data_IF_637250807405
#
_entry.id   IF_637250807405
#
_cell.length_a   1.000
_cell.length_b   1.000
_cell.length_c   1.000
_cell.angle_alpha   90.00
_cell.angle_beta   90.00
_cell.angle_gamma   90.00
#
_symmetry.space_group_name_H-M   'P 1'
#
loop_
_entity.id
_entity.type
_entity.pdbx_description
1 polymer ?
#
# COMPACT_ATOMS: atom_id res chain seq x y z
N UNK A 1 -25.19 -2.65 10.18
CA UNK A 1 -23.65 -2.25 9.11
C UNK A 1 -23.42 -1.02 10.04
N UNK A 2 -22.05 -1.02 10.54
CA UNK A 2 -22.07 0.50 10.77
C UNK A 2 -21.16 1.10 9.69
N UNK A 3 -22.07 2.25 9.18
CA UNK A 3 -21.59 3.26 7.68
C UNK A 3 -20.44 3.41 8.25
N UNK A 4 -19.05 3.35 6.61
CA UNK A 4 -18.40 4.11 6.70
C UNK A 4 -18.34 5.59 6.42
N UNK A 5 -17.35 6.25 7.44
CA UNK A 5 -17.78 8.00 7.51
C UNK A 5 -16.33 8.31 6.54
N UNK A 6 -16.52 8.40 4.94
CA UNK A 6 -15.68 8.83 3.88
C UNK A 6 -15.52 10.44 4.77
N UNK A 7 -14.19 11.06 5.46
CA UNK A 7 -14.13 11.87 6.26
C UNK A 7 -13.02 12.55 4.59
N UNK A 8 -13.82 13.37 4.31
CA UNK A 8 -12.87 14.61 3.10
C UNK A 8 -12.11 15.48 3.76
N UNK A 9 -10.69 15.75 3.65
CA UNK A 9 -10.13 16.91 3.76
C UNK A 9 -10.00 17.52 2.60
N UNK A 10 -9.47 18.97 2.93
CA UNK A 10 -9.53 19.94 1.47
C UNK A 10 -8.15 19.34 0.69
N UNK A 11 -7.17 18.23 0.99
CA UNK A 11 -6.43 18.13 -0.10
C UNK A 11 -6.36 16.74 -0.47
N UNK A 12 -6.73 15.85 0.20
CA UNK A 12 -7.00 14.36 0.43
C UNK A 12 -7.93 13.90 1.18
N UNK A 13 -8.99 13.35 0.44
CA UNK A 13 -9.87 12.33 1.20
C UNK A 13 -9.34 11.12 1.65
N UNK A 14 -9.11 11.31 3.24
CA UNK A 14 -9.07 9.52 3.86
C UNK A 14 -10.39 9.12 4.42
N UNK A 15 -10.38 8.03 3.54
CA UNK A 15 -11.32 7.05 3.77
C UNK A 15 -11.15 6.04 4.44
N UNK A 16 -12.23 6.11 6.19
CA UNK A 16 -12.10 5.29 6.92
C UNK A 16 -12.47 3.98 7.53
N UNK A 17 -11.86 2.40 6.90
CA UNK A 17 -12.21 1.68 6.97
C UNK A 17 -12.80 1.26 8.17
N UNK A 18 -13.53 0.19 8.43
CA UNK A 18 -14.39 -0.73 9.53
C UNK A 18 -12.93 -1.49 10.05
N UNK A 19 -12.67 -1.45 11.31
CA UNK A 19 -11.41 -2.10 12.22
C UNK A 19 -11.55 -3.41 11.45
N UNK A 20 -12.44 -4.01 11.09
CA UNK A 20 -12.53 -5.54 10.71
C UNK A 20 -11.68 -5.38 9.25
N UNK A 21 -12.29 -4.46 8.50
CA UNK A 21 -12.18 -4.50 7.11
C UNK A 21 -10.54 -4.54 7.28
N UNK A 22 -9.99 -3.01 7.91
CA UNK A 22 -8.96 -3.19 7.84
C UNK A 22 -7.82 -4.41 8.27
N UNK A 23 -8.02 -4.94 9.51
CA UNK A 23 -7.98 -6.25 9.59
C UNK A 23 -7.38 -7.20 8.71
N UNK A 24 -8.49 -7.41 7.89
CA UNK A 24 -8.66 -8.70 6.69
C UNK A 24 -7.47 -8.05 5.18
N UNK A 25 -7.66 -7.00 5.48
CA UNK A 25 -6.76 -6.17 4.29
C UNK A 25 -4.98 -6.21 4.62
N UNK A 26 -4.76 -6.01 6.06
CA UNK A 26 -3.74 -6.56 6.76
C UNK A 26 -3.32 -7.59 6.71
N UNK A 27 -3.82 -8.89 7.04
CA UNK A 27 -3.68 -10.79 6.74
C UNK A 27 -3.59 -10.79 5.47
N UNK A 28 -4.66 -10.19 4.30
CA UNK A 28 -4.02 -10.09 2.77
C UNK A 28 -2.79 -9.57 2.72
N UNK A 29 -2.28 -8.62 3.19
CA UNK A 29 -1.02 -8.02 2.62
C UNK A 29 0.46 -8.77 3.16
N UNK A 30 -0.12 -9.28 4.47
CA UNK A 30 0.98 -10.50 4.99
C UNK A 30 1.14 -11.65 3.68
N UNK A 31 0.13 -12.49 3.70
CA UNK A 31 0.12 -13.65 2.80
C UNK A 31 0.80 -13.19 1.48
N UNK A 32 -0.16 -12.40 0.88
CA UNK A 32 -0.05 -11.68 -0.76
C UNK A 32 1.09 -11.35 -0.61
N UNK A 33 2.15 -10.61 0.09
CA UNK A 33 3.71 -10.03 0.30
C UNK A 33 4.60 -11.21 -0.31
N UNK A 34 4.37 -12.45 0.75
CA UNK A 34 5.34 -13.56 0.50
C UNK A 34 5.29 -14.14 -0.76
N UNK A 35 3.83 -14.25 -1.90
CA UNK A 35 3.38 -14.79 -3.20
C UNK A 35 4.00 -13.85 -4.20
N UNK A 36 3.94 -12.50 -4.09
CA UNK A 36 4.03 -11.41 -5.35
C UNK A 36 5.53 -10.99 -4.89
N UNK A 37 6.24 -10.72 -4.17
CA UNK A 37 7.54 -10.25 -3.51
C UNK A 37 8.57 -11.10 -4.96
N UNK A 38 8.41 -12.58 -5.29
CA UNK A 38 9.54 -13.60 -5.85
C UNK A 38 8.91 -12.83 -7.44
N UNK A 39 8.50 -12.50 -7.71
CA UNK A 39 7.95 -12.42 -9.23
C UNK A 39 7.01 -10.72 -9.41
N UNK A 40 7.72 -9.68 -8.02
CA UNK A 40 7.23 -8.22 -8.89
C UNK A 40 8.85 -7.92 -9.00
N UNK A 41 8.91 -6.77 -10.41
CA UNK A 41 10.60 -6.40 -10.76
C UNK A 41 10.71 -5.92 -10.12
N UNK A 42 12.21 -5.66 -9.70
CA UNK A 42 13.06 -5.17 -9.05
C UNK A 42 13.22 -3.38 -8.96
N UNK A 43 12.27 -3.11 -10.31
CA UNK A 43 12.28 -1.97 -10.40
C UNK A 43 10.66 -0.99 -9.86
N UNK A 44 10.02 -2.05 -8.92
CA UNK A 44 9.13 -1.36 -8.25
C UNK A 44 9.41 -0.69 -7.01
N UNK A 45 9.63 0.35 -6.99
CA UNK A 45 10.60 0.87 -5.87
C UNK A 45 9.55 1.38 -5.35
N UNK A 46 8.47 1.18 -4.88
CA UNK A 46 7.46 1.84 -4.07
C UNK A 46 7.31 0.57 -2.85
N UNK A 47 8.21 -0.55 -3.01
CA UNK A 47 8.44 -1.44 -1.98
C UNK A 47 9.33 -1.07 -1.56
N UNK A 48 8.99 -1.00 -0.13
CA UNK A 48 10.54 -1.23 1.21
C UNK A 48 11.63 -1.28 0.88
N UNK A 49 11.75 -2.72 0.32
CA UNK A 49 12.88 -3.01 0.08
C UNK A 49 13.82 -2.64 -1.13
N UNK A 50 12.91 -2.09 -2.33
CA UNK A 50 13.48 -1.91 -3.64
C UNK A 50 14.11 -0.49 -3.49
N UNK A 51 14.31 0.42 -2.01
CA UNK A 51 15.13 1.66 -2.22
C UNK A 51 14.73 3.18 -2.39
N UNK A 52 13.36 2.57 -2.62
CA UNK A 52 12.12 4.07 -2.27
C UNK A 52 12.12 4.77 -3.75
N UNK A 53 11.37 6.10 -3.60
CA UNK A 53 11.36 7.16 -4.69
C UNK A 53 13.22 7.35 -4.89
N UNK A 54 14.01 7.58 -3.90
CA UNK A 54 15.38 8.12 -4.06
C UNK A 54 16.43 7.17 -4.98
N UNK A 55 16.08 5.94 -5.04
CA UNK A 55 15.96 4.90 -5.81
C UNK A 55 15.66 5.06 -7.47
N UNK A 56 14.21 5.09 -7.38
CA UNK A 56 13.50 5.12 -8.50
C UNK A 56 13.93 6.30 -9.32
N UNK A 57 14.71 7.79 -8.84
CA UNK A 57 15.01 8.68 -9.40
C UNK A 57 16.37 8.57 -10.23
N UNK A 58 17.43 7.91 -9.57
CA UNK A 58 18.32 7.31 -9.70
C UNK A 58 18.83 6.14 -11.22
N UNK A 59 17.48 5.33 -10.96
CA UNK A 59 17.71 4.12 -12.44
C UNK A 59 16.97 4.91 -13.67
N UNK A 60 15.96 5.97 -13.60
CA UNK A 60 15.77 7.13 -14.60
C UNK A 60 16.72 7.93 -15.10
N UNK A 61 18.09 8.25 -14.81
CA UNK A 61 19.29 8.72 -14.93
C UNK A 61 19.76 7.88 -16.33
#
# INVERSE_FOLDING_TARGET
MKQLRLIRGEEKSIEWWSSLDALVLKAMTIVLTEHLKPVLSPQCFHLPENGGLKEAIAYSK
#
